data_IF_391522357992
#
_entry.id   IF_391522357992
#
_cell.length_a   1.000
_cell.length_b   1.000
_cell.length_c   1.000
_cell.angle_alpha   90.00
_cell.angle_beta   90.00
_cell.angle_gamma   90.00
#
_symmetry.space_group_name_H-M   'P 1'
#
loop_
_entity.id
_entity.type
_entity.pdbx_description
1 polymer ?
#
# COMPACT_ATOMS: atom_id res chain seq x y z
N UNK A 1 -1.34 21.39 10.34
CA UNK A 1 -0.48 20.69 10.24
C UNK A 1 -0.40 19.53 9.78
N UNK A 2 -0.76 19.53 9.48
CA UNK A 2 0.02 18.41 9.42
C UNK A 2 -0.07 17.48 9.15
N UNK A 3 -0.73 17.55 8.64
CA UNK A 3 -0.60 16.71 8.34
C UNK A 3 -0.82 15.65 8.11
N UNK A 4 -0.39 15.59 8.06
CA UNK A 4 -0.06 14.66 7.37
C UNK A 4 0.03 13.90 7.70
N UNK A 5 -0.13 13.23 7.57
CA UNK A 5 0.22 12.64 6.83
C UNK A 5 -0.04 11.32 8.16
N UNK A 6 -1.17 10.98 8.26
CA UNK A 6 -1.96 10.15 8.75
C UNK A 6 -2.75 8.62 7.72
N UNK A 7 -1.59 8.59 6.54
CA UNK A 7 -2.12 7.24 5.76
C UNK A 7 -1.77 6.23 6.75
N UNK A 8 -2.59 5.47 6.88
CA UNK A 8 -2.20 3.91 7.14
C UNK A 8 -2.50 2.82 6.78
N UNK A 9 -1.79 2.00 6.89
CA UNK A 9 -1.85 1.04 6.16
C UNK A 9 -1.85 -0.26 6.92
N UNK A 10 -3.07 -1.19 6.77
CA UNK A 10 -3.38 -2.26 8.35
C UNK A 10 -3.89 -3.43 7.34
N UNK A 11 -3.48 -4.19 8.15
CA UNK A 11 -3.22 -4.57 9.40
C UNK A 11 -1.28 -4.55 8.37
N UNK A 12 -0.44 -4.46 9.46
CA UNK A 12 0.89 -4.73 9.15
C UNK A 12 1.48 -5.38 10.53
N UNK A 13 1.75 -6.33 10.38
CA UNK A 13 2.36 -7.33 9.25
C UNK A 13 0.90 -8.12 8.57
N UNK A 14 0.94 -7.79 7.42
CA UNK A 14 -0.41 -8.29 6.90
C UNK A 14 -0.05 -9.80 6.71
N UNK A 15 -1.39 -10.76 6.17
CA UNK A 15 -1.56 -11.93 5.54
C UNK A 15 -1.84 -11.82 4.61
N UNK A 16 -1.17 -10.89 3.58
CA UNK A 16 -1.54 -10.44 2.09
C UNK A 16 -2.33 -9.42 1.72
N UNK A 17 -3.97 -8.82 3.04
CA UNK A 17 -5.04 -8.37 1.94
C UNK A 17 -4.18 -7.29 2.92
N UNK A 18 -4.14 -6.32 2.36
CA UNK A 18 -3.92 -4.76 2.59
C UNK A 18 -5.44 -3.70 2.37
N UNK A 19 -5.45 -2.62 3.88
CA UNK A 19 -6.53 -1.57 3.63
C UNK A 19 -5.23 -0.46 3.99
N UNK A 20 -5.96 0.77 3.17
CA UNK A 20 -5.45 2.00 3.51
C UNK A 20 -6.42 2.82 4.26
N UNK A 21 -5.84 3.72 4.97
CA UNK A 21 -7.14 4.06 5.90
C UNK A 21 -5.94 5.85 5.95
N UNK A 22 -6.66 7.36 6.47
CA UNK A 22 -6.33 8.41 6.27
C UNK A 22 -6.28 9.27 5.36
N UNK A 23 -7.01 8.69 4.71
CA UNK A 23 -7.39 9.73 2.89
C UNK A 23 -8.96 9.35 2.90
N UNK A 24 -8.98 10.47 1.87
CA UNK A 24 -10.48 10.36 1.39
C UNK A 24 -10.54 9.66 0.70
N UNK A 25 -9.56 9.76 -0.63
CA UNK A 25 -9.80 8.61 -2.20
C UNK A 25 -8.36 8.36 -2.37
N UNK A 26 -7.94 7.29 -2.41
CA UNK A 26 -6.80 6.72 -2.91
C UNK A 26 -7.03 6.64 -4.66
N UNK A 27 -6.27 6.98 -5.41
CA UNK A 27 -6.11 6.73 -6.84
C UNK A 27 -5.87 5.67 -7.50
N UNK A 28 -4.67 5.10 -6.74
CA UNK A 28 -3.95 4.12 -7.33
C UNK A 28 -3.00 3.26 -5.73
N UNK A 29 -3.03 2.41 -5.91
CA UNK A 29 -2.22 1.31 -5.04
C UNK A 29 -1.32 0.80 -5.94
N UNK A 30 -0.03 0.48 -5.68
CA UNK A 30 1.05 -0.25 -6.35
C UNK A 30 1.94 -1.22 -5.27
N UNK A 31 2.35 -2.27 -5.20
CA UNK A 31 2.84 -3.03 -4.62
C UNK A 31 4.35 -3.55 -5.65
N UNK A 32 5.36 -2.93 -4.63
CA UNK A 32 6.79 -3.95 -5.71
C UNK A 32 7.48 -4.69 -4.63
N UNK A 33 8.15 -5.54 -5.31
CA UNK A 33 9.33 -6.25 -4.52
C UNK A 33 10.60 -4.95 -3.58
N UNK A 34 11.42 -6.14 -3.34
CA UNK A 34 12.09 -5.38 -2.71
C UNK A 34 13.49 -5.05 -3.64
N UNK A 35 13.47 -5.31 -4.63
CA UNK A 35 14.29 -5.26 -5.82
C UNK A 35 13.41 -4.38 -6.68
N UNK A 36 12.40 -3.78 -6.53
CA UNK A 36 11.71 -2.63 -7.61
C UNK A 36 10.58 -3.36 -8.14
N UNK A 37 10.19 -4.32 -8.29
CA UNK A 37 9.75 -4.90 -9.38
C UNK A 37 8.16 -4.76 -9.49
N UNK A 38 7.46 -4.10 -10.35
CA UNK A 38 6.07 -4.12 -9.72
C UNK A 38 5.38 -5.19 -9.56
N UNK A 39 4.69 -5.90 -8.15
CA UNK A 39 3.88 -6.80 -8.85
C UNK A 39 2.46 -6.99 -8.98
N UNK A 40 1.90 -5.71 -8.40
CA UNK A 40 0.18 -5.53 -8.84
C UNK A 40 0.39 -4.24 -8.15
N UNK A 41 -1.04 -3.80 -8.85
CA UNK A 41 -1.58 -2.18 -9.23
C UNK A 41 -3.09 -2.67 -9.03
N UNK A 42 -4.02 -1.29 -8.45
CA UNK A 42 -5.17 -1.41 -7.95
C UNK A 42 -5.19 0.12 -8.20
N UNK A 43 -6.80 0.56 -9.15
CA UNK A 43 -6.93 1.85 -8.93
C UNK A 43 -8.47 1.84 -8.37
N UNK A 44 -8.41 3.32 -7.56
CA UNK A 44 -9.40 3.55 -7.57
C UNK A 44 -10.66 2.94 -6.20
N UNK A 45 -9.41 2.51 -5.50
CA UNK A 45 -9.79 1.57 -4.22
C UNK A 45 -8.78 1.46 -3.06
N UNK A 46 -9.20 1.63 -1.72
CA UNK A 46 -8.22 1.59 -0.33
C UNK A 46 -7.94 0.59 -0.56
N UNK A 47 -7.90 -1.12 -0.75
CA UNK A 47 -7.67 -1.91 -0.92
C UNK A 47 -6.80 -3.15 -1.80
N UNK A 48 -5.66 -3.61 -1.29
CA UNK A 48 -5.07 -4.02 -2.43
C UNK A 48 -4.95 -5.77 -1.93
N UNK A 49 -5.12 -6.68 -2.78
CA UNK A 49 -4.65 -8.23 -2.35
C UNK A 49 -3.49 -8.86 -3.17
N UNK A 50 -2.96 -8.94 -2.12
CA UNK A 50 -1.39 -9.91 -1.85
C UNK A 50 -1.55 -10.65 -1.73
N UNK A 51 -2.61 -11.79 -1.41
CA UNK A 51 -2.63 -12.84 -0.89
C UNK A 51 -1.95 -14.18 -1.34
N UNK A 52 -1.76 -14.26 -3.22
CA UNK A 52 -0.86 -15.01 -4.33
C UNK A 52 0.84 -14.38 -3.59
N UNK A 53 1.39 -13.39 -2.83
CA UNK A 53 2.56 -13.01 -2.87
C UNK A 53 3.17 -14.20 -1.71
N UNK A 54 4.40 -14.44 -2.17
CA UNK A 54 5.26 -14.65 -0.83
C UNK A 54 5.44 -14.45 0.52
N UNK A 55 5.43 -14.44 1.56
CA UNK A 55 6.22 -13.80 2.63
C UNK A 55 7.02 -13.00 2.37
N UNK A 56 7.33 -11.45 3.12
CA UNK A 56 8.11 -10.90 2.79
C UNK A 56 8.40 -9.06 3.50
N UNK A 57 9.34 -8.54 2.83
CA UNK A 57 8.76 -7.56 2.42
C UNK A 57 8.43 -6.68 1.52
N UNK A 58 7.84 -5.63 1.05
CA UNK A 58 7.44 -5.06 0.10
C UNK A 58 7.28 -3.69 0.37
N UNK A 59 7.22 -3.03 -1.27
CA UNK A 59 7.00 -1.81 -0.94
C UNK A 59 5.68 -1.14 -1.95
N UNK A 60 5.15 -0.43 -0.77
CA UNK A 60 3.44 -0.21 -1.07
C UNK A 60 3.61 1.40 -1.47
N UNK A 61 3.05 1.99 -2.91
CA UNK A 61 3.07 2.78 -2.77
C UNK A 61 1.89 3.32 -3.22
N UNK A 62 1.48 4.74 -2.95
CA UNK A 62 -0.14 5.02 -2.82
C UNK A 62 -0.10 6.12 -3.08
N UNK A 63 -1.13 6.50 -4.23
CA UNK A 63 -1.40 7.36 -4.97
C UNK A 63 -2.53 8.45 -4.63
N UNK A 64 -2.28 9.78 -3.91
CA UNK A 64 -3.98 10.13 -3.84
C UNK A 64 -3.71 11.57 -3.58
N UNK A 65 -4.71 12.28 -4.61
CA UNK A 65 -4.51 13.79 -4.31
C UNK A 65 -3.78 14.39 -5.12
N UNK A 66 -2.94 13.82 -6.08
CA UNK A 66 -1.61 14.48 -6.47
C UNK A 66 -0.37 14.28 -6.01
N UNK A 67 -0.70 13.13 -4.96
CA UNK A 67 0.55 13.40 -4.14
C UNK A 67 0.84 11.32 -4.06
N UNK A 68 1.92 11.27 -3.96
CA UNK A 68 2.95 9.94 -3.80
C UNK A 68 2.91 9.91 -2.00
N UNK A 69 2.75 8.75 -1.55
CA UNK A 69 3.48 7.77 -0.50
C UNK A 69 4.23 6.75 -0.43
N UNK A 70 5.03 6.31 0.24
CA UNK A 70 5.74 5.45 0.02
C UNK A 70 5.82 4.27 1.48
N UNK A 71 5.07 2.84 1.63
CA UNK A 71 5.36 2.60 2.78
C UNK A 71 6.00 1.14 2.93
N UNK A 72 6.59 0.75 4.09
CA UNK A 72 6.59 -0.94 4.01
C UNK A 72 5.20 -1.73 4.30
N UNK A 73 5.43 -3.03 3.85
CA UNK A 73 4.33 -3.74 4.06
C UNK A 73 5.46 -5.09 4.69
N UNK A 74 5.08 -5.58 5.84
CA UNK A 74 5.27 -7.16 6.12
C UNK A 74 4.59 -8.03 5.76
N UNK A 75 4.85 -9.02 5.14
CA UNK A 75 3.50 -10.14 4.55
C UNK A 75 3.92 -11.65 5.22
N UNK A 76 3.26 -11.98 5.65
CA UNK A 76 3.42 -13.11 6.68
C UNK A 76 2.99 -14.37 6.10
#
# INVERSE_FOLDING_TARGET
VNLNSAIVIYPNPSDGILNISGVEKVDAIRAFSISGQLIKEAVNTNRLDLSSQRSGLYMIEIEHEGATSVNKLIIR
#
